data_IF_771281744821
#
_entry.id   IF_771281744821
#
_cell.length_a   1.000
_cell.length_b   1.000
_cell.length_c   1.000
_cell.angle_alpha   90.00
_cell.angle_beta   90.00
_cell.angle_gamma   90.00
#
_symmetry.space_group_name_H-M   'P 1'
#
loop_
_entity.id
_entity.type
_entity.pdbx_description
1 polymer ?
#
# COMPACT_ATOMS: atom_id res chain seq x y z
N UNK A 1 -60.36 -0.18 11.56
CA UNK A 1 -60.27 1.37 10.82
C UNK A 1 -58.65 1.42 11.45
N UNK A 2 -57.63 1.88 10.69
CA UNK A 2 -57.01 1.70 9.31
C UNK A 2 -55.95 0.98 9.72
N UNK A 3 -55.43 0.12 8.67
CA UNK A 3 -54.30 0.46 7.63
C UNK A 3 -52.58 0.80 8.34
N UNK A 4 -51.76 0.47 8.30
CA UNK A 4 -50.90 0.05 6.71
C UNK A 4 -49.95 -0.07 6.80
N UNK A 5 -49.03 -1.34 5.96
CA UNK A 5 -47.84 -1.55 5.46
C UNK A 5 -46.51 -1.64 5.95
N UNK A 6 -45.86 -2.05 5.45
CA UNK A 6 -44.08 -2.79 5.82
C UNK A 6 -43.39 -2.10 5.18
N UNK A 7 -42.35 -1.40 5.68
CA UNK A 7 -41.54 -0.49 4.91
C UNK A 7 -39.78 -1.14 4.51
N UNK A 8 -40.03 -1.32 3.42
CA UNK A 8 -38.50 -2.00 2.74
C UNK A 8 -39.04 -0.83 1.41
N UNK A 9 -37.98 -0.73 0.01
CA UNK A 9 -36.44 -0.05 0.29
C UNK A 9 -36.34 1.07 -0.50
N UNK A 10 -36.06 2.20 -0.11
CA UNK A 10 -35.98 3.83 -0.75
C UNK A 10 -34.66 4.58 -0.66
N UNK A 11 -33.41 4.08 -1.36
CA UNK A 11 -32.44 4.87 -1.84
C UNK A 11 -32.00 3.82 -2.97
N UNK A 12 -32.59 3.75 -4.25
CA UNK A 12 -32.06 3.73 -5.27
C UNK A 12 -32.34 5.02 -5.77
N UNK A 13 -31.31 5.69 -6.63
CA UNK A 13 -31.38 7.23 -7.48
C UNK A 13 -31.12 8.38 -6.54
N UNK A 14 -29.82 8.33 -6.56
CA UNK A 14 -28.84 9.31 -6.49
C UNK A 14 -27.49 9.20 -7.25
N UNK A 15 -26.92 9.09 -7.73
CA UNK A 15 -25.91 8.25 -8.49
C UNK A 15 -25.74 8.90 -10.12
N UNK A 16 -26.48 9.61 -11.01
CA UNK A 16 -26.84 10.21 -12.31
C UNK A 16 -26.46 11.72 -12.59
N UNK A 17 -26.04 12.85 -11.40
CA UNK A 17 -26.00 14.29 -11.60
C UNK A 17 -24.59 14.74 -11.34
N UNK A 18 -23.71 14.08 -10.93
CA UNK A 18 -22.45 14.52 -10.88
C UNK A 18 -21.25 14.45 -12.16
N UNK A 19 -21.85 14.03 -13.40
CA UNK A 19 -20.88 13.98 -14.41
C UNK A 19 -20.96 15.29 -15.20
N UNK A 20 -21.44 16.40 -15.16
CA UNK A 20 -21.69 17.74 -16.13
C UNK A 20 -21.19 18.56 -15.63
N UNK A 21 -20.06 18.67 -14.57
CA UNK A 21 -18.99 20.11 -14.40
C UNK A 21 -18.20 19.95 -14.34
N UNK A 22 -17.19 19.22 -14.94
CA UNK A 22 -15.72 19.22 -15.12
C UNK A 22 -15.66 20.46 -15.83
N UNK A 23 -15.99 21.45 -15.78
CA UNK A 23 -15.57 22.82 -16.92
C UNK A 23 -14.22 23.20 -16.67
N UNK A 24 -13.36 23.02 -17.72
CA UNK A 24 -12.20 23.70 -18.00
C UNK A 24 -11.36 24.63 -16.57
N UNK A 25 -10.32 24.15 -16.04
CA UNK A 25 -9.48 25.34 -15.50
C UNK A 25 -8.29 24.36 -15.35
N UNK A 26 -8.07 23.36 -16.20
CA UNK A 26 -6.17 23.13 -16.23
C UNK A 26 -5.32 23.92 -16.68
N UNK A 27 -4.33 24.17 -15.85
CA UNK A 27 -3.18 25.36 -16.91
C UNK A 27 -2.98 24.45 -17.37
N UNK A 28 -2.72 24.63 -18.99
CA UNK A 28 -1.58 24.03 -20.24
C UNK A 28 -0.59 24.59 -19.63
N UNK A 29 0.26 23.85 -19.07
CA UNK A 29 1.66 23.65 -19.17
C UNK A 29 2.22 22.69 -20.32
N UNK A 30 2.03 22.82 -21.31
CA UNK A 30 3.04 22.33 -22.35
C UNK A 30 4.50 21.35 -22.37
N UNK A 31 4.28 20.84 -22.95
CA UNK A 31 5.26 19.14 -22.85
C UNK A 31 4.61 18.04 -22.69
N UNK A 32 4.12 17.33 -23.33
CA UNK A 32 4.35 15.71 -23.66
C UNK A 32 5.60 15.34 -23.25
N UNK A 33 6.18 14.41 -22.36
CA UNK A 33 7.42 14.49 -21.76
C UNK A 33 7.46 13.61 -23.29
N UNK A 34 8.65 13.87 -23.42
CA UNK A 34 9.43 12.65 -24.82
C UNK A 34 9.53 11.35 -24.13
N UNK A 35 9.24 10.40 -25.00
CA UNK A 35 9.08 8.91 -24.80
C UNK A 35 9.82 8.57 -23.95
N UNK A 36 11.41 8.85 -24.02
CA UNK A 36 12.75 8.67 -23.48
C UNK A 36 12.38 9.31 -21.69
N UNK A 37 11.66 10.39 -21.57
CA UNK A 37 11.79 10.85 -20.48
C UNK A 37 10.78 10.23 -19.48
N UNK A 38 9.75 9.61 -19.89
CA UNK A 38 8.41 8.90 -19.66
C UNK A 38 8.93 7.25 -19.18
N UNK A 39 10.14 6.71 -19.92
CA UNK A 39 10.30 5.73 -19.71
C UNK A 39 12.01 5.44 -18.31
N UNK A 40 12.23 6.87 -18.56
CA UNK A 40 13.08 7.04 -17.25
C UNK A 40 12.77 6.82 -16.31
N UNK A 41 11.59 7.91 -15.90
CA UNK A 41 10.78 8.10 -14.64
C UNK A 41 10.29 6.77 -14.43
N UNK A 42 9.54 5.50 -15.41
CA UNK A 42 8.83 4.29 -15.13
C UNK A 42 10.05 3.38 -14.35
N UNK A 43 10.93 3.52 -15.16
CA UNK A 43 12.14 2.15 -14.58
C UNK A 43 12.81 3.10 -13.71
N UNK A 44 13.18 4.27 -13.18
CA UNK A 44 13.15 5.14 -12.14
C UNK A 44 11.73 4.65 -10.57
N UNK A 45 11.09 4.34 -11.04
CA UNK A 45 9.44 3.79 -10.28
C UNK A 45 9.73 2.38 -10.40
N UNK A 46 10.35 1.71 -10.89
CA UNK A 46 10.22 0.29 -10.77
C UNK A 46 11.01 -0.15 -10.28
N UNK A 47 12.15 0.68 -9.90
CA UNK A 47 14.01 0.21 -9.47
C UNK A 47 13.59 0.52 -7.57
N UNK A 48 12.73 1.40 -7.62
CA UNK A 48 12.03 2.10 -6.28
C UNK A 48 10.95 1.20 -5.93
N UNK A 49 10.85 0.31 -6.97
CA UNK A 49 9.39 -0.48 -6.59
C UNK A 49 9.97 -2.16 -6.15
N UNK A 50 11.00 -2.20 -6.68
CA UNK A 50 11.52 -3.54 -6.74
C UNK A 50 12.61 -3.62 -5.72
N UNK A 51 13.17 -2.73 -5.29
CA UNK A 51 14.38 -2.09 -4.20
C UNK A 51 13.75 -2.85 -2.75
N UNK A 52 12.16 -2.45 -2.90
CA UNK A 52 11.02 -2.50 -1.98
C UNK A 52 11.00 -4.23 -1.59
N UNK A 53 11.05 -5.50 -2.86
CA UNK A 53 10.94 -6.40 -3.04
C UNK A 53 11.79 -7.20 -2.45
N UNK A 54 13.16 -6.37 -2.71
CA UNK A 54 14.11 -7.36 -2.27
C UNK A 54 13.86 -9.06 -1.32
N UNK A 55 13.54 -9.70 -2.29
CA UNK A 55 13.56 -11.06 -1.61
C UNK A 55 14.72 -11.59 -0.33
N UNK A 56 14.23 -11.34 0.56
CA UNK A 56 15.06 -11.59 1.58
C UNK A 56 15.64 -13.00 1.59
N UNK A 57 17.41 -12.98 1.70
CA UNK A 57 18.01 -14.31 1.41
C UNK A 57 17.77 -15.20 2.01
N UNK A 58 18.04 -16.46 2.29
CA UNK A 58 17.78 -17.29 3.08
C UNK A 58 18.69 -17.45 4.29
N UNK A 59 17.56 -17.25 5.96
CA UNK A 59 18.45 -17.15 6.62
C UNK A 59 18.95 -18.10 7.11
N UNK A 60 20.34 -18.78 7.50
CA UNK A 60 20.65 -20.08 7.88
C UNK A 60 20.63 -20.50 9.08
N UNK A 61 20.32 -19.74 10.13
CA UNK A 61 20.63 -19.70 11.51
C UNK A 61 19.29 -18.90 12.11
N UNK A 62 18.55 -19.63 13.13
CA UNK A 62 17.95 -19.12 14.51
C UNK A 62 18.38 -17.77 14.45
N UNK A 63 19.68 -17.46 15.22
CA UNK A 63 20.40 -16.50 15.87
C UNK A 63 20.30 -15.10 14.54
N UNK A 64 20.75 -15.51 13.40
CA UNK A 64 20.30 -14.56 12.43
C UNK A 64 18.79 -13.71 12.28
N UNK A 65 17.88 -15.00 12.25
CA UNK A 65 16.53 -14.62 11.81
C UNK A 65 16.14 -13.85 13.05
N UNK A 66 16.59 -14.11 14.47
CA UNK A 66 15.71 -13.30 15.69
C UNK A 66 16.59 -12.20 16.02
N UNK A 67 17.85 -11.45 15.31
CA UNK A 67 18.30 -10.48 15.15
C UNK A 67 17.41 -9.51 14.32
N UNK A 68 17.75 -10.11 13.02
CA UNK A 68 16.68 -9.26 12.13
C UNK A 68 15.08 -9.28 12.20
N UNK A 69 14.29 -9.72 12.97
CA UNK A 69 13.39 -9.60 14.11
C UNK A 69 13.55 -8.20 14.79
N UNK A 70 13.94 -8.11 15.26
CA UNK A 70 14.66 -7.24 16.08
C UNK A 70 15.11 -6.22 15.68
N UNK A 71 15.36 -6.02 14.49
CA UNK A 71 15.67 -4.88 13.84
C UNK A 71 14.83 -4.08 13.20
N UNK A 72 14.09 -4.80 12.35
CA UNK A 72 12.86 -4.76 11.44
C UNK A 72 11.50 -4.22 12.84
N UNK A 73 11.64 -4.53 14.22
CA UNK A 73 10.80 -4.08 14.85
C UNK A 73 11.07 -2.57 15.44
N UNK A 74 12.09 -2.58 15.63
CA UNK A 74 12.77 -0.96 15.55
C UNK A 74 12.59 -0.25 14.63
N UNK A 75 12.81 -0.38 13.41
CA UNK A 75 12.37 0.14 12.70
C UNK A 75 10.73 0.53 12.24
N UNK A 76 10.14 -0.48 12.73
CA UNK A 76 8.97 -0.61 12.53
C UNK A 76 8.06 0.67 13.85
N UNK A 77 8.96 0.44 15.19
CA UNK A 77 8.81 1.53 16.07
C UNK A 77 8.66 2.59 15.45
N UNK A 78 9.99 3.31 14.96
CA UNK A 78 10.27 4.84 14.64
C UNK A 78 8.82 5.41 13.35
N UNK A 79 8.62 4.10 12.60
CA UNK A 79 7.88 4.37 11.89
C UNK A 79 6.19 4.56 12.45
N UNK A 80 6.00 4.29 13.26
CA UNK A 80 4.46 4.14 13.87
C UNK A 80 4.52 5.46 14.42
N UNK A 81 5.69 6.63 15.21
CA UNK A 81 5.91 7.63 15.58
C UNK A 81 5.36 8.86 14.63
N UNK A 82 5.41 8.08 13.14
CA UNK A 82 5.42 9.32 12.30
C UNK A 82 3.76 9.05 11.31
N UNK A 83 3.60 7.66 10.91
CA UNK A 83 2.86 7.17 10.44
C UNK A 83 1.88 6.35 10.65
N UNK A 84 0.42 6.12 9.82
CA UNK A 84 -0.71 5.27 10.30
C UNK A 84 -0.11 3.94 10.67
N UNK A 85 -0.39 2.79 10.77
CA UNK A 85 -0.68 1.24 10.37
C UNK A 85 -0.54 1.34 9.22
N UNK A 86 -1.28 1.71 8.60
CA UNK A 86 -1.74 1.39 7.22
C UNK A 86 -0.62 1.69 6.31
N UNK A 87 0.33 2.71 6.65
CA UNK A 87 1.53 2.89 5.96
C UNK A 87 2.31 2.16 5.06
N UNK A 88 2.23 2.24 4.04
CA UNK A 88 2.99 1.03 3.03
C UNK A 88 4.32 0.13 3.42
N UNK A 89 5.27 1.42 4.22
CA UNK A 89 6.53 0.66 4.95
C UNK A 89 6.23 0.32 6.03
N UNK A 90 4.97 0.22 6.53
CA UNK A 90 4.63 -0.18 7.92
C UNK A 90 4.25 -1.34 7.44
N UNK A 91 3.16 -1.67 6.38
CA UNK A 91 3.13 -2.77 5.78
C UNK A 91 3.87 -4.32 5.29
N UNK A 92 5.00 -2.97 4.51
CA UNK A 92 6.57 -4.02 4.36
C UNK A 92 6.62 -4.50 4.87
N UNK A 93 7.11 -3.87 6.14
CA UNK A 93 7.74 -4.57 7.52
C UNK A 93 7.09 -5.78 8.06
N UNK A 94 5.66 -5.46 8.42
CA UNK A 94 4.80 -6.55 8.85
C UNK A 94 4.75 -7.55 8.09
N UNK A 95 5.05 -7.42 6.30
CA UNK A 95 5.11 -8.57 6.10
C UNK A 95 6.08 -9.77 5.63
N UNK A 96 7.45 -8.68 6.22
CA UNK A 96 9.02 -9.31 6.32
C UNK A 96 9.02 -10.05 7.42
N UNK A 97 8.45 -9.35 8.79
CA UNK A 97 8.24 -10.01 10.14
C UNK A 97 7.75 -11.37 10.06
N UNK A 98 6.35 -11.38 8.94
CA UNK A 98 5.90 -12.58 9.06
C UNK A 98 6.45 -13.74 8.12
N UNK A 99 7.22 -13.51 7.29
CA UNK A 99 7.69 -14.33 6.59
C UNK A 99 8.88 -14.76 7.49
N UNK A 100 9.61 -13.91 8.40
CA UNK A 100 10.63 -13.84 9.17
C UNK A 100 10.15 -15.34 10.48
N UNK A 101 9.05 -15.40 11.04
CA UNK A 101 8.50 -15.89 11.92
C UNK A 101 7.83 -17.03 11.58
N UNK A 102 7.75 -17.72 10.37
CA UNK A 102 7.91 -18.88 10.01
C UNK A 102 9.01 -19.47 9.82
N UNK A 103 10.16 -18.88 9.12
CA UNK A 103 11.02 -19.47 8.97
C UNK A 103 11.64 -20.19 10.08
N UNK A 104 11.06 -18.91 11.21
CA UNK A 104 12.19 -19.56 12.62
C UNK A 104 11.24 -21.01 13.35
N UNK A 105 9.58 -21.12 12.86
CA UNK A 105 8.64 -22.02 13.06
C UNK A 105 9.26 -23.20 12.79
N UNK A 106 10.03 -23.31 10.95
CA UNK A 106 10.76 -24.17 10.13
C UNK A 106 11.75 -24.59 10.72
N UNK A 107 12.49 -23.78 11.99
CA UNK A 107 13.79 -24.60 12.59
C UNK A 107 13.91 -24.98 13.77
N UNK A 108 12.34 -24.91 14.52
CA UNK A 108 12.08 -25.36 15.26
C UNK A 108 11.33 -26.56 15.76
#
# INVERSE_FOLDING_TARGET
MPDTFPMFPWSCMALVLALAGCGSNAPLKAGTPSIEQRLLELERRMDTMEARFAVAPPYRNKAEIQAHIQELEAERAELLIRYLPQHPAIQDIDRMLWILDKQLKELE
#
